data_IF_506782947011
#
_entry.id   IF_506782947011
#
_cell.length_a   1.000
_cell.length_b   1.000
_cell.length_c   1.000
_cell.angle_alpha   90.00
_cell.angle_beta   90.00
_cell.angle_gamma   90.00
#
_symmetry.space_group_name_H-M   'P 1'
#
loop_
_entity.id
_entity.type
_entity.pdbx_description
1 polymer ?
#
# COMPACT_ATOMS: atom_id res chain seq x y z
N UNK A 1 -7.41 -22.45 -13.51
CA UNK A 1 -7.38 -20.86 -13.40
C UNK A 1 -6.91 -20.26 -12.55
N UNK A 2 -5.90 -18.97 -12.52
CA UNK A 2 -5.33 -18.37 -11.33
C UNK A 2 -5.84 -17.65 -11.18
N UNK A 3 -6.70 -17.36 -9.48
CA UNK A 3 -7.49 -16.04 -9.40
C UNK A 3 -6.19 -15.08 -9.45
N UNK A 4 -7.17 -13.59 -9.55
CA UNK A 4 -6.13 -11.98 -9.47
C UNK A 4 -6.36 -11.57 -8.61
N UNK A 5 -5.44 -11.16 -7.59
CA UNK A 5 -5.80 -10.25 -6.36
C UNK A 5 -6.01 -8.92 -6.76
N UNK A 6 -6.12 -7.56 -6.04
CA UNK A 6 -5.61 -6.52 -5.73
C UNK A 6 -4.67 -6.24 -4.94
N UNK A 7 -3.49 -6.29 -4.53
CA UNK A 7 -2.52 -6.19 -3.53
C UNK A 7 -2.39 -4.95 -2.90
N UNK A 8 -2.31 -3.59 -4.26
CA UNK A 8 -1.97 -2.55 -3.82
C UNK A 8 -2.70 -1.31 -4.65
N UNK A 9 -3.05 -0.52 -4.24
CA UNK A 9 -3.33 1.03 -4.89
C UNK A 9 -2.43 2.22 -4.29
N UNK A 10 -1.50 2.86 -5.73
CA UNK A 10 -1.00 3.85 -5.48
C UNK A 10 -1.99 4.67 -5.98
N UNK A 11 -2.60 5.79 -5.00
CA UNK A 11 -3.69 6.72 -5.65
C UNK A 11 -3.04 7.74 -6.73
N UNK A 12 -2.17 8.07 -6.99
CA UNK A 12 -1.37 8.55 -7.91
C UNK A 12 -0.04 8.22 -8.80
N UNK A 13 -0.05 7.95 -10.31
CA UNK A 13 1.05 7.99 -11.03
C UNK A 13 2.33 9.15 -10.87
N UNK A 14 3.18 8.36 -10.98
CA UNK A 14 4.59 9.61 -11.36
C UNK A 14 4.39 10.26 -12.03
N UNK A 15 4.05 9.23 -13.08
CA UNK A 15 4.01 10.21 -14.97
C UNK A 15 2.52 10.56 -15.27
N UNK A 16 2.35 11.97 -15.16
CA UNK A 16 1.74 12.63 -15.63
C UNK A 16 1.59 12.05 -17.19
N UNK A 17 0.25 11.44 -17.58
CA UNK A 17 0.25 11.25 -18.45
C UNK A 17 -1.26 12.28 -19.52
N UNK A 18 -0.89 13.12 -19.77
CA UNK A 18 -2.00 14.40 -20.25
C UNK A 18 -3.15 14.25 -19.37
N UNK A 19 -3.20 15.40 -19.08
CA UNK A 19 -4.10 16.39 -18.31
C UNK A 19 -5.47 15.66 -18.83
N UNK A 20 -5.91 15.31 -17.81
CA UNK A 20 -8.10 15.46 -17.66
C UNK A 20 -8.25 14.07 -16.69
N UNK A 21 -7.49 13.38 -16.62
CA UNK A 21 -8.60 12.28 -15.52
C UNK A 21 -7.41 11.78 -14.69
N UNK A 22 -7.48 11.83 -12.96
CA UNK A 22 -6.08 11.24 -12.38
C UNK A 22 -6.77 9.41 -12.39
N UNK A 23 -5.13 9.08 -12.79
CA UNK A 23 -5.49 7.66 -12.92
C UNK A 23 -4.11 7.01 -11.36
N UNK A 24 -4.55 6.03 -10.57
CA UNK A 24 -3.78 5.10 -9.53
C UNK A 24 -3.38 3.71 -10.53
N UNK A 25 -2.32 3.42 -10.10
CA UNK A 25 -1.82 2.32 -10.41
C UNK A 25 -2.54 1.46 -9.59
N UNK A 26 -2.52 -0.06 -9.66
CA UNK A 26 -2.78 -1.08 -9.22
C UNK A 26 -2.10 -2.22 -9.65
N UNK A 27 -1.74 -2.67 -8.58
CA UNK A 27 -1.12 -3.88 -8.58
C UNK A 27 -1.62 -5.02 -8.48
N UNK A 28 -1.27 -6.11 -9.05
CA UNK A 28 -2.35 -7.70 -9.05
C UNK A 28 -1.38 -8.78 -8.02
N UNK A 29 -1.64 -9.62 -7.52
CA UNK A 29 -0.98 -10.94 -7.31
C UNK A 29 -2.21 -12.07 -7.51
N UNK A 30 -1.21 -13.25 -7.91
CA UNK A 30 -2.26 -14.46 -7.59
C UNK A 30 -2.35 -15.29 -6.32
N UNK A 31 -3.19 -16.46 -6.41
CA UNK A 31 -3.40 -17.24 -4.84
C UNK A 31 -2.28 -17.70 -4.29
N UNK A 32 -1.23 -17.16 -4.90
CA UNK A 32 0.11 -17.34 -3.97
C UNK A 32 1.15 -16.07 -3.68
N UNK A 33 0.77 -15.23 -3.69
CA UNK A 33 0.70 -13.75 -3.77
C UNK A 33 1.87 -13.34 -4.32
N UNK A 34 2.27 -13.90 -5.94
CA UNK A 34 3.25 -13.54 -7.29
C UNK A 34 2.36 -12.44 -7.53
N UNK A 35 3.43 -11.42 -7.68
CA UNK A 35 2.88 -10.38 -9.12
C UNK A 35 3.03 -11.24 -10.20
N UNK A 36 1.95 -10.23 -10.91
CA UNK A 36 1.43 -10.76 -12.29
C UNK A 36 1.14 -9.55 -13.01
N UNK A 37 0.80 -8.96 -12.52
CA UNK A 37 0.13 -7.16 -13.64
C UNK A 37 0.18 -6.15 -12.40
N UNK A 38 0.74 -5.02 -13.32
CA UNK A 38 0.50 -3.53 -12.86
C UNK A 38 -0.10 -3.10 -13.97
N UNK A 39 -1.35 -2.22 -13.53
CA UNK A 39 -2.14 -1.08 -14.50
C UNK A 39 -2.13 0.20 -13.84
N UNK A 40 -2.50 1.03 -14.69
CA UNK A 40 -3.03 2.55 -14.62
C UNK A 40 -4.69 2.16 -14.70
N UNK A 41 -4.99 2.95 -13.70
CA UNK A 41 -6.59 2.74 -13.87
C UNK A 41 -7.22 3.49 -13.19
N UNK A 42 -8.08 4.81 -13.82
CA UNK A 42 -9.21 6.18 -13.99
C UNK A 42 -9.54 5.51 -12.21
N UNK A 43 -9.63 7.05 -11.35
CA UNK A 43 -10.38 6.93 -10.16
C UNK A 43 -11.70 6.50 -10.42
N UNK A 44 -12.57 7.09 -11.29
CA UNK A 44 -13.58 6.35 -11.91
C UNK A 44 -13.96 5.20 -11.79
N UNK A 45 -13.05 4.46 -12.01
CA UNK A 45 -13.64 2.69 -12.50
C UNK A 45 -12.25 2.17 -11.14
N UNK A 46 -11.97 2.56 -9.99
CA UNK A 46 -11.45 1.77 -9.00
C UNK A 46 -12.36 0.75 -8.18
N UNK A 47 -13.71 1.64 -8.30
CA UNK A 47 -14.35 0.55 -7.10
C UNK A 47 -14.89 -0.27 -8.40
N UNK A 48 -15.29 -0.30 -9.64
CA UNK A 48 -15.66 -1.82 -10.08
C UNK A 48 -14.57 -2.62 -10.22
N UNK A 49 -12.71 -2.18 -10.42
CA UNK A 49 -12.20 -2.70 -10.10
C UNK A 49 -11.52 -3.36 -8.88
N UNK A 50 -11.63 -2.64 -7.84
CA UNK A 50 -10.83 -3.16 -6.44
C UNK A 50 -11.99 -2.89 -5.76
N UNK A 51 -13.15 -3.13 -5.74
CA UNK A 51 -14.58 -3.15 -4.94
C UNK A 51 -14.51 -1.70 -3.70
N UNK A 52 -13.56 -0.99 -3.85
CA UNK A 52 -12.86 0.31 -2.91
C UNK A 52 -13.14 1.18 -3.74
N UNK A 53 -13.63 2.55 -3.19
CA UNK A 53 -13.74 4.07 -4.10
C UNK A 53 -12.18 4.40 -3.45
N UNK A 54 -11.75 5.97 -4.40
CA UNK A 54 -10.91 6.83 -4.23
C UNK A 54 -10.65 6.73 -2.92
N UNK A 55 -11.55 7.58 -2.11
CA UNK A 55 -10.97 8.32 -0.32
C UNK A 55 -10.45 6.49 -0.10
N UNK A 56 -10.79 5.62 0.23
CA UNK A 56 -10.34 4.24 0.33
C UNK A 56 -9.23 4.37 0.29
N UNK A 57 -8.65 4.18 -1.06
CA UNK A 57 -7.20 4.12 -1.78
C UNK A 57 -6.53 5.49 -0.53
N UNK A 58 -6.79 6.77 -1.03
CA UNK A 58 -6.30 8.08 -0.14
C UNK A 58 -6.23 7.57 1.12
N UNK A 59 -6.62 7.29 1.53
CA UNK A 59 -6.55 6.88 3.76
C UNK A 59 -5.47 5.88 3.37
N UNK A 60 -5.56 4.89 3.12
CA UNK A 60 -4.65 3.89 3.04
C UNK A 60 -3.07 4.13 2.64
N UNK A 61 -3.40 5.19 1.56
CA UNK A 61 -1.79 5.37 0.80
C UNK A 61 -1.10 6.89 2.09
N UNK A 62 -2.35 7.81 2.38
CA UNK A 62 -1.76 8.32 3.56
C UNK A 62 -1.21 8.00 4.53
N UNK A 63 -1.57 6.67 5.43
CA UNK A 63 -1.09 5.87 6.57
C UNK A 63 0.39 5.64 6.02
N UNK A 64 0.21 4.19 5.20
CA UNK A 64 1.38 4.01 4.23
C UNK A 64 2.38 4.64 4.09
N UNK A 65 2.25 6.06 3.78
CA UNK A 65 3.13 6.87 3.90
C UNK A 65 4.30 7.42 4.82
N UNK A 66 3.10 7.55 5.96
CA UNK A 66 3.51 8.32 7.15
C UNK A 66 4.36 6.39 7.83
N UNK A 67 3.59 5.64 7.84
CA UNK A 67 4.45 4.42 8.33
C UNK A 67 5.99 4.29 7.52
N UNK A 68 5.75 4.36 6.36
CA UNK A 68 7.10 4.40 5.27
C UNK A 68 8.07 5.25 6.12
N UNK A 69 7.95 6.47 6.31
CA UNK A 69 8.57 7.41 6.52
C UNK A 69 9.14 7.75 7.82
N UNK A 70 8.54 6.87 8.94
CA UNK A 70 9.24 6.42 9.93
C UNK A 70 9.62 5.10 10.03
N UNK A 71 9.61 4.12 8.95
CA UNK A 71 10.77 2.99 8.39
C UNK A 71 11.72 3.63 7.93
N UNK A 72 11.91 4.32 7.49
CA UNK A 72 12.75 4.93 6.73
C UNK A 72 14.14 5.90 7.50
N UNK A 73 13.35 6.31 8.79
CA UNK A 73 14.06 7.33 10.19
C UNK A 73 14.85 5.98 11.03
N UNK A 74 14.37 5.24 10.67
CA UNK A 74 14.61 3.98 11.67
C UNK A 74 15.92 3.28 11.34
N UNK A 75 15.53 3.16 9.73
CA UNK A 75 16.87 1.80 8.86
C UNK A 75 17.52 3.06 8.81
N UNK A 76 17.38 4.26 8.69
CA UNK A 76 18.73 5.57 8.42
C UNK A 76 19.72 5.55 9.81
N UNK A 77 18.64 5.48 10.51
CA UNK A 77 19.68 5.40 12.32
C UNK A 77 19.67 4.18 12.28
N UNK A 78 20.07 3.48 11.92
CA UNK A 78 20.33 1.66 12.11
C UNK A 78 19.90 0.73 13.02
N UNK A 79 18.09 1.29 13.22
CA UNK A 79 17.81 0.70 14.76
C UNK A 79 16.74 0.43 14.21
N UNK A 80 16.60 -0.68 12.93
CA UNK A 80 16.41 -1.85 12.21
C UNK A 80 17.17 -1.97 10.66
N UNK A 81 17.31 -3.16 10.54
CA UNK A 81 18.01 -3.89 8.99
C UNK A 81 16.47 -3.43 8.09
N UNK A 82 17.35 -2.88 6.72
CA UNK A 82 16.25 -3.09 5.53
C UNK A 82 15.54 -4.65 5.35
N UNK A 83 14.72 -4.17 4.74
CA UNK A 83 13.55 -5.16 4.67
C UNK A 83 12.83 -4.80 3.65
N UNK A 84 11.97 -5.68 3.32
CA UNK A 84 11.53 -5.71 1.31
C UNK A 84 9.68 -6.34 2.04
N UNK A 85 9.55 -5.88 3.18
CA UNK A 85 8.35 -6.76 3.28
C UNK A 85 7.58 -6.20 4.97
N UNK A 86 6.48 -6.02 4.54
CA UNK A 86 5.81 -5.59 6.44
C UNK A 86 6.10 -6.86 7.38
N UNK A 87 6.21 -8.19 6.89
CA UNK A 87 6.08 -9.33 7.51
C UNK A 87 7.96 -9.27 8.33
N UNK A 88 8.64 -8.57 7.45
CA UNK A 88 9.69 -8.88 7.43
C UNK A 88 10.07 -7.65 9.33
N UNK A 89 9.21 -6.96 9.54
CA UNK A 89 9.64 -5.79 10.72
C UNK A 89 9.25 -6.22 11.87
N UNK A 90 10.24 -5.82 12.55
CA UNK A 90 10.52 -6.63 14.10
C UNK A 90 9.30 -6.38 15.14
N UNK A 91 8.70 -6.99 15.85
CA UNK A 91 7.19 -7.28 16.59
C UNK A 91 6.83 -5.52 17.14
N UNK A 92 8.21 -5.35 17.71
CA UNK A 92 7.80 -3.69 19.00
C UNK A 92 7.63 -2.81 17.57
N UNK A 93 8.18 -2.72 16.00
CA UNK A 93 7.88 -2.07 15.20
C UNK A 93 6.14 -1.74 14.50
N UNK A 94 6.26 -3.13 14.30
CA UNK A 94 4.79 -3.57 13.96
C UNK A 94 3.94 -3.02 14.86
N UNK A 95 3.89 -2.89 16.40
CA UNK A 95 2.81 -3.09 17.65
C UNK A 95 2.76 -0.84 17.66
N UNK A 96 4.18 -0.56 17.11
CA UNK A 96 3.91 0.94 17.25
C UNK A 96 3.55 1.63 16.17
N UNK A 97 3.25 0.85 15.04
CA UNK A 97 2.27 1.32 13.45
C UNK A 97 1.18 1.35 14.13
N UNK A 98 0.60 0.17 14.57
CA UNK A 98 -0.44 -0.01 14.65
C UNK A 98 -1.17 0.77 16.42
N UNK A 99 0.07 0.78 17.09
CA UNK A 99 -1.00 2.01 17.80
C UNK A 99 -1.21 3.52 17.56
N UNK A 100 -0.36 3.92 16.52
CA UNK A 100 -0.83 5.29 16.00
C UNK A 100 -1.98 5.30 15.74
N UNK A 101 -2.84 6.44 16.50
CA UNK A 101 -4.41 6.75 16.47
C UNK A 101 -5.07 6.68 15.39
N UNK A 102 -4.89 6.70 13.81
CA UNK A 102 -5.60 6.67 13.11
C UNK A 102 -5.48 5.32 12.86
N UNK A 103 -4.51 4.12 12.91
CA UNK A 103 -4.46 2.69 12.39
C UNK A 103 -4.99 2.01 13.70
N UNK A 104 -4.94 2.60 14.65
CA UNK A 104 -5.92 1.82 15.77
C UNK A 104 -7.26 1.71 15.16
N UNK A 105 -7.65 2.78 14.40
CA UNK A 105 -9.37 2.75 14.37
C UNK A 105 -9.48 2.28 12.53
N UNK A 106 -8.71 1.48 12.08
CA UNK A 106 -8.84 0.65 11.15
C UNK A 106 -9.67 -0.86 11.21
N UNK A 107 -10.53 -1.07 10.16
CA UNK A 107 -10.97 -2.49 10.48
C UNK A 107 -9.97 -3.36 10.21
N UNK A 108 -10.78 -4.70 9.56
CA UNK A 108 -9.10 -5.66 9.40
C UNK A 108 -8.90 -5.47 7.65
N UNK A 109 -10.11 -5.34 6.92
CA UNK A 109 -9.91 -4.54 5.21
C UNK A 109 -8.74 -3.54 5.01
N UNK A 110 -9.05 -2.43 5.76
CA UNK A 110 -7.89 -1.54 5.54
C UNK A 110 -6.87 -1.43 6.29
N UNK A 111 -6.80 -2.76 7.22
CA UNK A 111 -5.37 -2.88 8.23
C UNK A 111 -4.54 -3.83 7.05
N UNK A 112 -5.36 -4.54 6.50
CA UNK A 112 -5.03 -5.65 4.97
C UNK A 112 -4.23 -4.90 3.84
N UNK A 113 -4.77 -4.28 3.40
CA UNK A 113 -4.80 -3.02 2.63
C UNK A 113 -2.98 -2.12 2.88
N UNK A 114 -3.62 -1.50 4.18
CA UNK A 114 -2.26 -1.20 4.48
C UNK A 114 -1.25 -2.10 4.78
N UNK A 115 -0.85 -3.08 5.29
CA UNK A 115 0.23 -4.08 5.25
C UNK A 115 0.72 -4.10 3.52
N UNK A 116 -0.29 -4.42 2.97
CA UNK A 116 0.21 -4.64 1.66
C UNK A 116 0.96 -2.85 1.16
N UNK A 117 0.11 -2.34 0.99
CA UNK A 117 0.70 -0.66 1.08
C UNK A 117 2.05 -0.43 1.33
N UNK A 118 2.09 -1.06 2.86
CA UNK A 118 3.73 -0.57 2.91
C UNK A 118 4.73 -1.67 2.77
N UNK A 119 4.40 -2.87 2.29
CA UNK A 119 5.40 -3.53 1.44
C UNK A 119 5.37 -3.04 0.39
N UNK A 120 4.76 -2.54 -0.69
CA UNK A 120 4.62 -2.19 -1.95
C UNK A 120 5.48 -0.90 -1.49
N UNK A 121 5.75 0.14 -0.96
CA UNK A 121 6.36 1.21 -0.36
C UNK A 121 7.72 0.78 0.12
N UNK A 122 8.04 -0.52 0.55
CA UNK A 122 9.24 -1.21 0.60
C UNK A 122 10.00 -1.76 -0.47
N UNK A 123 9.02 -2.23 -1.56
CA UNK A 123 9.48 -2.62 -2.28
C UNK A 123 10.27 -1.87 -3.61
N UNK A 124 9.21 -0.58 -3.69
CA UNK A 124 9.19 0.05 -5.08
C UNK A 124 9.16 1.56 -4.97
N UNK A 125 9.51 2.03 -3.62
CA UNK A 125 8.66 3.92 -3.30
C UNK A 125 10.47 3.74 -2.65
#
# INVERSE_FOLDING_TARGET
MTTTYVASVSPFTATARDDRSPVARVRYVSDGAIYVKVADVSHDALPSVTGYPIEFWLRIDHLARQAHHYLADLIAARKIAQVTTFEELPPAVVARIRASSEVAQLGPVETTYLQLRITDLLRFG
#
